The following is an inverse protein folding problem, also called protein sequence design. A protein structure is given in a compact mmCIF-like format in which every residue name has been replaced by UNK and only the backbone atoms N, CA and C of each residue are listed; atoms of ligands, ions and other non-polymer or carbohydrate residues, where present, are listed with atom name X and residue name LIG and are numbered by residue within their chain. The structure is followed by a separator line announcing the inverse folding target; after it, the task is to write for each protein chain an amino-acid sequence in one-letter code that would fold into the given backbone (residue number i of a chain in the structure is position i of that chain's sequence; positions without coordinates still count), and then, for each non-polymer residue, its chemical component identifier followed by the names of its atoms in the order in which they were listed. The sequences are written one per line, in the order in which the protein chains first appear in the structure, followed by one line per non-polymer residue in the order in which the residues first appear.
data_IF_492689885082
#
_entry.id   IF_492689885082
#
_cell.length_a   1.000
_cell.length_b   1.000
_cell.length_c   1.000
_cell.angle_alpha   90.00
_cell.angle_beta   90.00
_cell.angle_gamma   90.00
#
_symmetry.space_group_name_H-M   'P 1'
#
loop_
_entity.id
_entity.type
_entity.pdbx_description
1 polymer ?
#
# COMPACT_ATOMS: atom_id res chain seq x y z
N UNK A 1 19.19 6.14 9.76
CA UNK A 1 18.08 5.64 8.99
C UNK A 1 16.93 6.67 8.83
N UNK A 2 16.47 7.56 7.73
CA UNK A 2 15.68 8.82 8.65
C UNK A 2 14.08 8.16 7.72
N UNK A 3 13.14 9.20 7.68
CA UNK A 3 11.95 8.99 6.95
C UNK A 3 11.81 10.24 6.15
N UNK A 4 11.56 10.53 4.67
CA UNK A 4 11.32 11.27 3.92
C UNK A 4 9.81 10.68 3.00
N UNK A 5 8.85 12.22 3.09
CA UNK A 5 7.81 11.93 2.94
C UNK A 5 7.99 11.62 1.02
N UNK A 6 6.98 11.03 0.77
CA UNK A 6 6.91 10.73 -0.96
C UNK A 6 5.79 11.27 -1.43
N UNK A 7 4.13 10.30 -0.89
CA UNK A 7 2.92 10.74 -1.07
C UNK A 7 1.56 10.32 -0.11
N UNK A 8 1.03 10.82 -0.43
CA UNK A 8 -0.48 10.11 0.24
C UNK A 8 -1.34 9.25 -0.60
N UNK A 9 -1.98 8.25 -0.41
CA UNK A 9 -2.47 7.32 -1.28
C UNK A 9 -4.06 7.42 -0.85
N UNK A 10 -4.75 7.27 -1.18
CA UNK A 10 -5.95 7.42 -0.58
C UNK A 10 -7.00 6.63 -1.42
N UNK A 11 -7.80 5.72 -0.95
CA UNK A 11 -8.64 4.87 -2.11
C UNK A 11 -9.74 4.08 -1.20
N UNK A 12 -10.73 3.22 -1.98
CA UNK A 12 -11.67 2.57 -1.42
C UNK A 12 -11.57 1.40 -1.74
N UNK A 13 -12.80 0.19 -0.84
CA UNK A 13 -12.51 -1.35 -1.36
C UNK A 13 -14.06 -0.86 -2.29
N UNK A 14 -14.14 -1.24 -3.40
CA UNK A 14 -15.15 -1.29 -3.91
C UNK A 14 -16.22 -2.58 -4.29
N UNK A 15 -15.31 -3.65 -4.21
CA UNK A 15 -15.54 -4.83 -3.68
C UNK A 15 -15.38 -5.88 -3.14
N UNK A 16 -15.38 -6.93 -2.11
CA UNK A 16 -14.68 -7.81 -1.64
C UNK A 16 -15.26 -9.49 -1.78
N UNK A 17 -14.16 -10.56 -1.56
CA UNK A 17 -14.58 -11.74 -1.74
C UNK A 17 -13.98 -12.00 -0.24
N UNK A 18 -14.91 -13.18 0.38
CA UNK A 18 -14.44 -13.37 2.16
C UNK A 18 -14.30 -15.24 1.56
N UNK A 19 -13.38 -15.79 1.95
CA UNK A 19 -13.73 -17.34 2.25
C UNK A 19 -13.09 -17.54 3.79
N UNK A 20 -13.58 -18.63 4.18
CA UNK A 20 -13.38 -19.26 5.53
C UNK A 20 -12.86 -20.55 5.83
N UNK A 21 -11.81 -20.40 5.95
CA UNK A 21 -10.98 -21.87 6.39
C UNK A 21 -10.33 -21.94 7.17
N UNK A 22 -11.41 -23.10 8.16
CA UNK A 22 -10.90 -23.45 9.50
C UNK A 22 -10.92 -22.05 10.11
N UNK A 23 -9.81 -21.78 10.88
CA UNK A 23 -10.02 -20.60 11.67
C UNK A 23 -9.46 -19.41 10.82
N UNK A 24 -8.84 -19.46 9.94
CA UNK A 24 -8.39 -18.31 8.60
C UNK A 24 -9.10 -18.02 8.03
N UNK A 25 -9.38 -16.49 7.96
CA UNK A 25 -10.30 -15.50 6.85
C UNK A 25 -8.89 -15.57 5.90
N UNK A 26 -9.60 -15.02 4.36
CA UNK A 26 -9.10 -15.42 3.13
C UNK A 26 -9.90 -14.41 2.49
N UNK A 27 -9.19 -13.12 1.76
CA UNK A 27 -10.02 -12.30 1.19
C UNK A 27 -8.95 -11.79 0.40
N UNK A 28 -10.16 -11.07 -0.69
CA UNK A 28 -9.82 -10.73 -1.88
C UNK A 28 -10.65 -9.29 -2.11
N UNK A 29 -9.99 -8.04 -1.89
CA UNK A 29 -10.05 -6.63 -1.91
C UNK A 29 -9.85 -5.87 -2.91
N UNK A 30 -10.77 -5.39 -3.87
CA UNK A 30 -10.75 -4.33 -4.85
C UNK A 30 -10.56 -3.44 -4.24
N UNK A 31 -9.73 -2.33 -5.22
CA UNK A 31 -10.02 -0.74 -4.73
C UNK A 31 -9.77 0.06 -5.83
N UNK A 32 -9.91 1.21 -5.92
CA UNK A 32 -10.03 2.18 -6.54
C UNK A 32 -9.53 3.68 -5.74
N UNK A 33 -8.29 4.52 -6.19
CA UNK A 33 -8.08 5.78 -5.30
C UNK A 33 -7.25 7.00 -6.12
N UNK A 34 -6.69 7.60 -5.50
CA UNK A 34 -5.78 8.22 -5.85
C UNK A 34 -4.50 8.65 -5.17
N UNK A 35 -3.62 8.90 -5.55
CA UNK A 35 -2.32 9.47 -5.07
C UNK A 35 -1.70 11.16 -5.25
N UNK A 36 -1.64 11.39 -4.19
CA UNK A 36 -1.32 12.89 -4.21
C UNK A 36 0.82 12.91 -3.55
N UNK A 37 1.26 13.85 -3.94
CA UNK A 37 2.45 14.13 -3.99
C UNK A 37 3.51 14.12 -4.86
N UNK A 38 4.82 13.56 -4.53
CA UNK A 38 5.95 13.44 -5.60
C UNK A 38 5.52 12.52 -6.28
N UNK A 39 4.27 11.81 -6.19
CA UNK A 39 3.89 10.67 -7.24
C UNK A 39 2.32 11.36 -7.17
N UNK A 40 1.57 11.65 -8.02
CA UNK A 40 0.09 11.92 -8.40
C UNK A 40 -0.43 11.47 -9.49
N UNK A 41 -1.29 10.63 -8.90
CA UNK A 41 -2.30 10.10 -10.34
C UNK A 41 -3.45 9.02 -9.99
N UNK A 42 -3.91 8.37 -10.59
CA UNK A 42 -4.95 6.89 -10.51
C UNK A 42 -4.06 5.84 -9.35
N UNK A 43 -5.07 5.20 -8.82
CA UNK A 43 -4.47 3.87 -8.38
C UNK A 43 -5.91 3.38 -8.13
N UNK A 44 -5.01 1.75 -8.85
CA UNK A 44 -5.88 0.66 -8.73
C UNK A 44 -5.26 -0.13 -8.00
N UNK A 45 -6.08 -1.55 -7.52
CA UNK A 45 -5.25 -2.86 -7.26
C UNK A 45 -6.37 -3.84 -6.73
N UNK A 46 -5.53 -4.62 -5.98
CA UNK A 46 -6.44 -5.92 -5.42
C UNK A 46 -5.70 -6.33 -3.94
N UNK A 47 -5.87 -6.41 -3.11
CA UNK A 47 -5.36 -6.78 -2.04
C UNK A 47 -5.38 -8.17 -1.47
N UNK A 48 -5.34 -8.93 -1.61
CA UNK A 48 -4.98 -11.00 -1.44
C UNK A 48 -4.71 -11.17 0.00
N UNK A 49 -6.09 -10.67 1.02
CA UNK A 49 -5.41 -10.33 2.34
C UNK A 49 -5.56 -11.54 3.26
N UNK A 50 -4.90 -11.92 4.25
CA UNK A 50 -5.51 -13.19 4.76
C UNK A 50 -5.14 -12.61 7.02
N UNK A 51 -6.35 -13.08 7.28
CA UNK A 51 -6.43 -12.27 8.98
C UNK A 51 -6.00 -13.66 9.35
N UNK A 52 -4.81 -13.66 10.10
CA UNK A 52 -4.83 -14.26 11.19
C UNK A 52 -5.85 -14.45 12.77
N UNK A 53 -5.62 -16.14 13.03
CA UNK A 53 -6.20 -16.11 14.14
C UNK A 53 -5.82 -15.23 15.13
N UNK A 54 -4.69 -14.96 15.20
CA UNK A 54 -3.78 -14.66 16.36
C UNK A 54 -3.88 -12.97 16.20
N UNK A 55 -4.64 -12.46 15.73
CA UNK A 55 -5.05 -11.34 15.60
C UNK A 55 -5.00 -10.11 14.22
N UNK A 56 -3.45 -10.27 13.55
CA UNK A 56 -3.45 -9.00 12.56
C UNK A 56 -3.61 -9.58 11.08
N UNK A 57 -4.27 -9.00 10.71
CA UNK A 57 -4.52 -8.91 9.27
C UNK A 57 -3.17 -8.94 8.29
N UNK A 58 -2.75 -9.76 7.50
CA UNK A 58 -1.70 -9.90 6.49
C UNK A 58 -2.18 -9.53 5.15
N UNK A 59 -1.90 -7.84 4.64
CA UNK A 59 -2.04 -7.27 3.32
C UNK A 59 -1.52 -8.10 2.12
N UNK A 60 -1.64 -8.23 0.79
CA UNK A 60 -0.68 -8.71 0.17
C UNK A 60 -1.31 -7.92 -1.00
N UNK A 61 -0.91 -6.62 -1.12
CA UNK A 61 -1.47 -5.70 -2.28
C UNK A 61 -0.79 -5.78 -3.32
N UNK A 62 -1.21 -5.80 -4.57
CA UNK A 62 -0.94 -5.37 -5.70
C UNK A 62 -1.44 -4.45 -6.59
N UNK A 63 -1.11 -3.31 -6.98
CA UNK A 63 -1.34 -1.75 -7.46
C UNK A 63 -1.01 -1.59 -8.59
N UNK A 64 -1.46 -0.23 -9.27
CA UNK A 64 -0.94 0.03 -10.44
C UNK A 64 -1.42 1.80 -9.92
N UNK A 65 -0.33 2.42 -10.30
CA UNK A 65 -0.39 4.15 -10.58
C UNK A 65 -0.23 4.70 -11.75
N UNK A 66 -1.26 4.95 -12.18
CA UNK A 66 -1.26 5.64 -13.76
C UNK A 66 -0.67 6.97 -13.22
N UNK A 67 0.13 7.69 -13.26
CA UNK A 67 0.54 8.77 -13.01
C UNK A 67 -0.48 10.16 -13.73
N UNK A 68 -0.48 11.43 -13.50
CA UNK A 68 -0.87 12.44 -14.49
C UNK A 68 -0.11 12.64 -15.35
N UNK A 69 1.06 12.20 -15.69
CA UNK A 69 1.81 12.68 -16.11
C UNK A 69 2.06 11.61 -17.51
N UNK A 70 1.40 10.36 -17.50
CA UNK A 70 1.82 9.82 -18.37
C UNK A 70 2.10 8.07 -17.88
N UNK A 71 3.05 8.26 -16.51
CA UNK A 71 3.88 7.21 -16.28
C UNK A 71 2.77 5.64 -15.96
N UNK A 72 3.47 4.82 -16.04
CA UNK A 72 2.56 3.42 -15.09
C UNK A 72 3.80 3.16 -13.97
N UNK A 73 3.17 3.05 -13.00
CA UNK A 73 4.38 2.21 -11.76
C UNK A 73 3.60 1.34 -11.17
N UNK A 74 3.69 0.08 -11.15
CA UNK A 74 3.23 -1.72 -10.18
C UNK A 74 3.86 -1.13 -8.76
N UNK A 75 3.32 -1.06 -7.96
CA UNK A 75 2.83 -0.92 -6.37
C UNK A 75 2.58 -2.59 -5.79
N UNK A 76 3.65 -2.69 -4.72
CA UNK A 76 3.20 -3.90 -3.96
C UNK A 76 3.50 -3.52 -2.17
N UNK A 77 2.46 -3.62 -1.66
CA UNK A 77 2.28 -3.03 -0.07
C UNK A 77 2.25 -5.24 0.32
N UNK A 78 3.13 -4.80 1.54
CA UNK A 78 3.06 -6.25 2.20
C UNK A 78 3.07 -5.82 4.21
N UNK A 79 2.75 -6.08 4.96
CA UNK A 79 2.47 -6.15 6.25
C UNK A 79 1.55 -6.18 7.25
N UNK A 80 1.20 -5.85 7.89
CA UNK A 80 0.00 -5.68 9.26
C UNK A 80 -0.42 -4.76 9.56
N UNK A 81 -1.84 -5.23 9.99
CA UNK A 81 -2.79 -4.21 9.58
C UNK A 81 -3.62 -5.15 11.32
N UNK A 82 -4.44 -3.78 11.45
CA UNK A 82 -5.32 -4.27 12.86
C UNK A 82 -6.62 -3.61 12.63
N UNK A 83 -7.78 -4.18 12.34
CA UNK A 83 -8.67 -3.69 11.68
C UNK A 83 -9.56 -3.00 12.56
N UNK A 84 -9.11 -3.66 14.11
CA UNK A 84 -10.25 -2.92 15.12
C UNK A 84 -9.56 -1.65 15.88
N UNK A 85 -8.31 -1.42 15.65
CA UNK A 85 -7.57 -0.46 15.75
C UNK A 85 -7.94 1.11 14.55
N UNK A 86 -8.25 0.11 13.68
CA UNK A 86 -7.94 1.02 12.39
C UNK A 86 -7.23 1.51 11.78
N UNK A 87 -5.40 0.92 12.20
CA UNK A 87 -4.66 1.01 11.80
C UNK A 87 -3.69 -0.10 10.97
N UNK A 88 -2.83 0.36 10.11
CA UNK A 88 -2.09 -0.68 9.17
C UNK A 88 -0.41 0.13 9.30
N UNK A 89 0.63 -0.81 8.99
CA UNK A 89 1.72 -0.37 9.49
C UNK A 89 2.29 -1.89 8.56
N UNK A 90 2.87 -0.94 7.42
CA UNK A 90 3.37 -1.73 6.07
C UNK A 90 4.57 -1.03 4.89
N UNK A 91 4.87 -1.75 4.68
CA UNK A 91 6.13 -1.33 3.35
C UNK A 91 5.67 -1.31 1.92
N UNK A 92 6.00 -0.63 1.18
CA UNK A 92 5.85 -0.41 -0.85
C UNK A 92 7.18 -0.51 -1.41
N UNK A 93 6.90 -1.43 -2.42
CA UNK A 93 7.74 -1.53 -3.40
C UNK A 93 7.22 -0.67 -4.24
N UNK A 94 7.83 0.06 -5.47
CA UNK A 94 7.67 0.55 -6.91
C UNK A 94 8.48 -0.33 -7.79
N UNK A 95 8.18 -0.82 -8.92
CA UNK A 95 8.33 -1.00 -10.32
C UNK A 95 8.06 0.12 -11.65
N UNK A 96 8.63 0.40 -11.99
CA UNK A 96 8.43 1.44 -13.50
C UNK A 96 9.63 1.48 -14.07
N UNK A 97 9.22 1.44 -15.67
CA UNK A 97 10.01 1.70 -16.93
C UNK A 97 10.72 3.21 -16.95
N UNK A 98 9.58 4.12 -16.67
CA UNK A 98 9.58 5.90 -17.07
C UNK A 98 10.62 6.17 -16.30
N UNK A 99 11.80 7.06 -17.40
CA UNK A 99 12.91 7.31 -16.42
C UNK A 99 12.35 8.57 -15.67
N UNK A 100 11.47 9.29 -15.29
CA UNK A 100 11.04 10.17 -14.38
C UNK A 100 10.62 9.90 -13.09
N UNK A 101 10.60 8.80 -13.02
CA UNK A 101 10.19 7.84 -12.07
C UNK A 101 11.46 6.35 -11.88
N UNK A 102 12.59 6.22 -12.51
CA UNK A 102 13.12 5.34 -12.06
C UNK A 102 13.87 5.10 -10.94
N UNK A 103 13.82 6.00 -9.93
CA UNK A 103 14.79 5.89 -9.32
C UNK A 103 13.68 5.16 -7.83
N UNK A 104 13.00 5.19 -8.02
CA UNK A 104 11.50 4.44 -7.16
C UNK A 104 12.02 3.17 -7.01
N UNK A 105 12.22 1.96 -8.17
CA UNK A 105 12.92 0.90 -8.37
C UNK A 105 13.86 0.67 -7.21
N UNK A 106 14.46 1.62 -6.54
CA UNK A 106 15.60 0.98 -5.33
C UNK A 106 15.14 1.36 -3.82
N UNK A 107 13.90 1.62 -3.61
CA UNK A 107 13.46 2.41 -2.57
C UNK A 107 12.61 2.35 -2.49
N UNK A 108 12.72 1.51 -0.90
CA UNK A 108 11.90 0.61 0.12
C UNK A 108 11.08 2.07 0.76
N UNK A 109 9.91 1.76 0.84
CA UNK A 109 8.96 2.86 1.85
C UNK A 109 8.85 1.91 2.76
N UNK A 110 8.27 3.04 3.97
CA UNK A 110 7.76 2.68 4.70
C UNK A 110 6.40 3.26 4.90
N UNK A 111 5.03 2.59 5.65
CA UNK A 111 3.76 2.98 5.19
C UNK A 111 2.85 3.20 6.48
N UNK A 112 2.60 4.49 6.67
CA UNK A 112 1.74 4.51 7.76
C UNK A 112 0.27 4.69 7.47
N UNK A 113 -0.65 3.87 8.15
CA UNK A 113 -2.19 3.82 7.35
C UNK A 113 -3.19 3.80 8.38
N UNK A 114 -4.23 4.64 7.67
CA UNK A 114 -5.93 4.56 8.73
C UNK A 114 -6.52 3.81 8.03
N UNK A 115 -7.49 2.89 8.23
CA UNK A 115 -8.76 2.32 8.15
C UNK A 115 -9.87 2.69 8.67
N UNK A 116 -10.76 3.22 7.93
CA UNK A 116 -12.44 3.80 8.49
C UNK A 116 -13.47 2.72 7.36
N UNK A 117 -14.07 1.85 7.90
CA UNK A 117 -14.44 0.70 6.68
C UNK A 117 -14.11 0.64 5.93
N UNK A 118 -14.32 1.03 4.49
CA UNK A 118 -14.39 0.90 3.20
C UNK A 118 -12.73 1.78 2.66
N UNK A 119 -12.61 2.75 3.90
CA UNK A 119 -11.93 4.10 3.08
C UNK A 119 -10.33 3.85 3.60
N UNK A 120 -9.46 3.65 3.14
CA UNK A 120 -8.05 3.55 3.30
C UNK A 120 -7.21 4.93 3.16
N UNK A 121 -6.64 5.35 4.08
CA UNK A 121 -5.37 6.63 3.68
C UNK A 121 -3.89 6.09 3.97
N UNK A 122 -3.33 5.94 3.09
CA UNK A 122 -1.71 5.64 3.39
C UNK A 122 -0.86 6.86 3.35
N UNK A 123 0.04 7.20 4.16
CA UNK A 123 1.25 7.87 4.39
C UNK A 123 2.29 7.10 3.60
N UNK A 124 2.58 7.35 2.43
CA UNK A 124 3.90 6.32 2.31
C UNK A 124 5.22 7.43 2.35
N UNK A 125 6.50 7.17 2.92
CA UNK A 125 7.36 7.64 2.87
C UNK A 125 8.77 6.38 2.51
N UNK A 126 9.64 7.45 1.91
CA UNK A 126 10.91 6.71 1.60
C UNK A 126 11.83 6.27 3.06
N UNK A 127 12.28 5.14 2.97
CA UNK A 127 13.63 4.71 3.86
C UNK A 127 14.86 4.96 3.40
N UNK A 128 15.23 6.03 4.27
CA UNK A 128 16.37 6.74 3.39
C UNK A 128 17.64 6.22 4.13
N UNK A 129 18.73 5.30 3.94
CA UNK A 129 19.64 5.00 4.68
C UNK A 129 20.65 5.64 5.46
N UNK A 130 21.19 5.61 6.43
CA UNK A 130 21.60 6.86 6.88
C UNK A 130 23.05 6.17 7.65
N UNK A 131 24.35 6.26 7.91
CA UNK A 131 25.37 5.25 8.87
C UNK A 131 25.01 5.36 9.84
N UNK A 132 25.29 4.27 10.70
CA UNK A 132 24.97 3.28 11.83
C UNK A 132 26.43 4.78 12.62
N UNK A 133 26.34 5.07 13.70
CA UNK A 133 27.25 5.59 14.38
C UNK A 133 28.23 5.15 14.97
#
# INVERSE_FOLDING_TARGET
MRLEPLYRLTFRYDRSWTIRLGDDVHQLLRSEGRCEGAVSGRFSGQNRARRRVDGPFEPDYHGVIETDDGATILWHLTGFGWPEEGRVVTTVKHVTDDSRYERLNGVLCAVNGVVREREVMLEVAELVWEPIP
#
